data_IF_421400713396
#
_entry.id   IF_421400713396
#
_cell.length_a   1.000
_cell.length_b   1.000
_cell.length_c   1.000
_cell.angle_alpha   90.00
_cell.angle_beta   90.00
_cell.angle_gamma   90.00
#
_symmetry.space_group_name_H-M   'P 1'
#
loop_
_entity.id
_entity.type
_entity.pdbx_description
1 polymer ?
#
# COMPACT_ATOMS: atom_id res chain seq x y z
N UNK A 1 3.52 -0.82 17.16
CA UNK A 1 4.53 -0.09 16.19
C UNK A 1 5.43 0.52 16.34
N UNK A 2 6.56 0.56 15.57
CA UNK A 2 7.52 0.82 15.82
C UNK A 2 7.81 2.61 15.28
N UNK A 3 8.43 3.30 15.65
CA UNK A 3 8.78 4.74 14.87
C UNK A 3 10.15 4.33 13.46
N UNK A 4 10.23 4.74 12.89
CA UNK A 4 11.14 4.56 11.72
C UNK A 4 11.01 6.06 11.27
N UNK A 5 12.36 6.01 10.71
CA UNK A 5 12.65 7.94 9.96
C UNK A 5 12.93 7.01 8.36
N UNK A 6 12.57 7.44 7.29
CA UNK A 6 12.14 7.07 5.96
C UNK A 6 11.88 8.18 5.73
N UNK A 7 13.10 8.38 4.25
CA UNK A 7 12.63 9.41 3.29
C UNK A 7 11.56 9.10 2.30
N UNK A 8 10.85 9.86 1.94
CA UNK A 8 9.37 9.84 1.20
C UNK A 8 9.23 10.39 -0.02
N UNK A 9 9.22 10.89 -0.90
CA UNK A 9 8.81 11.32 -1.99
C UNK A 9 6.93 11.80 -1.66
N UNK A 10 7.35 13.59 -1.25
CA UNK A 10 6.50 14.16 -1.04
C UNK A 10 5.42 14.39 -2.19
N UNK A 11 5.66 14.40 -3.25
CA UNK A 11 4.76 14.62 -4.36
C UNK A 11 3.96 13.26 -4.50
N UNK A 12 4.88 11.87 -4.43
CA UNK A 12 4.03 10.67 -4.54
C UNK A 12 2.70 10.65 -3.37
N UNK A 13 3.70 10.75 -2.01
CA UNK A 13 2.33 10.80 -0.82
C UNK A 13 1.32 11.79 -1.31
N UNK A 14 1.37 13.15 -1.34
CA UNK A 14 0.43 13.50 -1.86
C UNK A 14 -0.29 13.10 -2.49
N UNK A 15 -0.02 12.94 -3.58
CA UNK A 15 -0.89 11.97 -4.93
C UNK A 15 -1.84 11.20 -3.99
N UNK A 16 -0.89 10.09 -3.74
CA UNK A 16 -1.24 8.59 -2.67
C UNK A 16 -2.32 8.89 -1.75
N UNK A 17 -2.42 10.37 -0.70
CA UNK A 17 -3.43 10.93 0.02
C UNK A 17 -4.44 11.33 -0.97
N UNK A 18 -4.72 11.92 -1.40
CA UNK A 18 -5.65 12.27 -2.34
C UNK A 18 -6.55 10.84 -2.94
N UNK A 19 -5.64 10.00 -3.65
CA UNK A 19 -6.74 8.49 -4.11
C UNK A 19 -6.91 8.13 -3.17
N UNK A 20 -6.22 7.74 -2.29
CA UNK A 20 -6.54 6.71 -0.83
C UNK A 20 -7.88 7.65 0.46
N UNK A 21 -8.14 9.33 0.43
CA UNK A 21 -8.75 10.05 0.93
C UNK A 21 -7.95 10.16 2.48
N UNK A 22 -6.39 9.84 2.53
CA UNK A 22 -6.04 9.98 4.06
C UNK A 22 -5.71 11.10 4.40
N UNK A 23 -5.99 11.27 5.35
CA UNK A 23 -5.63 12.57 6.23
C UNK A 23 -4.18 12.33 6.50
N UNK A 24 -3.37 11.75 6.39
CA UNK A 24 -1.94 11.98 7.05
C UNK A 24 -0.82 11.05 6.44
N UNK A 25 0.24 11.39 6.26
CA UNK A 25 1.33 10.59 5.76
C UNK A 25 1.30 9.12 6.60
N UNK A 26 1.20 9.19 7.77
CA UNK A 26 1.30 7.49 8.51
C UNK A 26 0.47 6.91 7.70
N UNK A 27 -1.06 7.30 7.74
CA UNK A 27 -2.20 6.52 7.43
C UNK A 27 -2.31 6.26 5.81
N UNK A 28 -1.85 7.14 5.18
CA UNK A 28 -1.29 6.89 3.83
C UNK A 28 -0.78 5.74 3.74
N UNK A 29 0.81 5.38 4.50
CA UNK A 29 1.91 4.71 4.51
C UNK A 29 1.12 3.35 4.27
N UNK A 30 0.24 3.03 5.81
CA UNK A 30 -0.63 1.95 6.36
C UNK A 30 -1.49 1.41 4.92
N UNK A 31 -1.88 2.28 4.59
CA UNK A 31 -3.48 1.89 3.37
C UNK A 31 -2.76 1.06 2.40
N UNK A 32 -1.43 1.89 2.08
CA UNK A 32 -0.45 1.49 0.92
C UNK A 32 0.00 0.09 0.94
N UNK A 33 1.06 0.25 2.42
CA UNK A 33 0.90 -1.72 2.31
C UNK A 33 0.20 -2.43 2.93
N UNK A 34 -1.00 -1.96 3.10
CA UNK A 34 -2.31 -2.75 3.29
C UNK A 34 -2.55 -3.55 1.75
N UNK A 35 -2.93 -2.63 1.17
CA UNK A 35 -3.05 -2.71 -0.68
C UNK A 35 -2.17 -3.89 -1.39
N UNK A 36 -1.02 -3.88 -0.95
CA UNK A 36 -0.07 -4.16 -1.80
C UNK A 36 0.14 -5.70 -1.55
N UNK A 37 -0.24 -5.92 -0.01
CA UNK A 37 -0.03 -7.24 0.64
C UNK A 37 -1.55 -8.29 -0.36
N UNK A 38 -2.71 -7.06 -0.19
CA UNK A 38 -3.81 -7.99 -0.41
C UNK A 38 -4.02 -8.00 -1.88
N UNK A 39 -3.24 -7.49 -2.91
CA UNK A 39 -3.09 -7.51 -4.12
C UNK A 39 -2.46 -8.60 -4.41
N UNK A 40 -1.20 -8.88 -3.86
CA UNK A 40 -0.65 -9.40 -3.53
C UNK A 40 -0.63 -11.04 -3.40
N UNK A 41 -1.95 -11.13 -2.24
CA UNK A 41 -2.42 -12.59 -2.18
C UNK A 41 -3.55 -12.78 -3.03
N UNK A 42 -3.99 -11.83 -3.80
CA UNK A 42 -4.97 -12.27 -4.62
C UNK A 42 -4.25 -12.67 -6.08
N UNK A 43 -3.13 -12.10 -6.33
CA UNK A 43 -2.41 -12.33 -7.78
C UNK A 43 -2.12 -13.64 -7.51
N UNK A 44 -1.44 -14.47 -6.08
CA UNK A 44 -1.07 -15.74 -6.11
C UNK A 44 -1.59 -16.68 -5.80
N UNK A 45 -3.13 -16.53 -5.06
CA UNK A 45 -4.39 -17.25 -5.47
C UNK A 45 -4.73 -17.53 -6.80
N UNK A 46 -4.90 -16.31 -7.43
CA UNK A 46 -5.29 -16.42 -9.02
C UNK A 46 -3.91 -17.65 -10.06
N UNK A 47 -3.59 -17.15 -9.38
CA UNK A 47 -2.08 -18.13 -10.32
C UNK A 47 -2.20 -19.47 -10.34
N UNK A 48 -2.37 -19.96 -8.78
CA UNK A 48 -2.56 -21.19 -8.44
C UNK A 48 -4.18 -22.07 -9.19
N UNK A 49 -4.98 -21.07 -8.87
CA UNK A 49 -6.01 -21.79 -10.14
C UNK A 49 -5.98 -21.90 -11.81
N UNK A 50 -5.03 -21.26 -12.32
CA UNK A 50 -4.17 -21.09 -13.43
C UNK A 50 -3.29 -22.46 -13.89
N UNK A 51 -3.42 -22.82 -12.67
CA UNK A 51 -1.97 -24.30 -12.92
C UNK A 51 -3.04 -25.79 -13.11
N UNK A 52 -4.23 -25.89 -13.40
CA UNK A 52 -4.87 -27.30 -13.73
C UNK A 52 -5.70 -27.13 -15.32
#
# INVERSE_FOLDING_TARGET
MGRTNIVLDDRLIQQAMKISGARTKRETVDIALRELIDRRSVYEALRRLRGK
#
